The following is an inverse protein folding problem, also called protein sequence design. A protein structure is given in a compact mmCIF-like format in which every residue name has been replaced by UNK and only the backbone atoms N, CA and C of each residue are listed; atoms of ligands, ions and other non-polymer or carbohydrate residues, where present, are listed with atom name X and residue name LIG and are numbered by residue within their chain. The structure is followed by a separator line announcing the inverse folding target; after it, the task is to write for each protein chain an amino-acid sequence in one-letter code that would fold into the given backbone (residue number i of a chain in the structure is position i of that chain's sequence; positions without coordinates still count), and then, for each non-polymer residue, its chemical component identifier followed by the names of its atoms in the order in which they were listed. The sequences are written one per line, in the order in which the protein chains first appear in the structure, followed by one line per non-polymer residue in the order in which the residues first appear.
data_IF_159823174375
#
_entry.id   IF_159823174375
#
_cell.length_a   1.000
_cell.length_b   1.000
_cell.length_c   1.000
_cell.angle_alpha   90.00
_cell.angle_beta   90.00
_cell.angle_gamma   90.00
#
_symmetry.space_group_name_H-M   'P 1'
#
loop_
_entity.id
_entity.type
_entity.pdbx_description
1 polymer ?
#
# COMPACT_ATOMS: atom_id res chain seq x y z
N UNK A 1 -20.38 4.90 -7.71
CA UNK A 1 -18.96 4.74 -7.83
C UNK A 1 -18.25 4.45 -6.61
N UNK A 2 -17.15 3.16 -6.90
CA UNK A 2 -16.36 2.62 -5.44
C UNK A 2 -15.35 3.62 -5.14
N UNK A 3 -15.83 3.55 -3.57
CA UNK A 3 -14.09 4.45 -2.65
C UNK A 3 -13.35 3.82 -2.85
N UNK A 4 -11.86 4.61 -2.24
CA UNK A 4 -10.86 3.37 -2.53
C UNK A 4 -10.02 4.30 -0.83
N UNK A 5 -9.82 3.41 -0.26
CA UNK A 5 -8.91 3.35 0.77
C UNK A 5 -7.61 2.78 0.36
N UNK A 6 -6.78 4.00 0.91
CA UNK A 6 -4.92 4.00 0.54
C UNK A 6 -4.16 4.01 1.22
N UNK A 7 -4.22 2.95 1.38
CA UNK A 7 -2.67 2.61 2.58
C UNK A 7 -1.36 3.23 2.19
N UNK A 8 -0.93 3.87 2.41
CA UNK A 8 0.39 4.43 2.71
C UNK A 8 1.21 4.29 3.88
N UNK A 9 2.66 3.87 3.81
CA UNK A 9 3.29 3.24 5.32
C UNK A 9 4.87 2.74 4.66
N UNK A 10 5.99 2.68 5.54
CA UNK A 10 7.41 2.46 5.18
C UNK A 10 7.15 0.52 4.77
N UNK A 11 7.95 -0.14 4.22
CA UNK A 11 7.77 -1.30 4.96
C UNK A 11 7.92 -2.30 6.24
N UNK A 12 7.35 -3.10 6.33
CA UNK A 12 7.28 -3.89 7.28
C UNK A 12 6.44 -3.33 8.74
N UNK A 13 5.53 -2.40 8.23
CA UNK A 13 4.89 -1.30 9.30
C UNK A 13 3.27 -2.09 9.49
N UNK A 14 3.12 -3.51 9.10
CA UNK A 14 1.70 -3.94 9.26
C UNK A 14 0.65 -3.58 8.25
N UNK A 15 1.18 -2.95 7.28
CA UNK A 15 -0.05 -2.56 6.16
C UNK A 15 -0.97 -3.84 5.86
N UNK A 16 -0.47 -5.06 5.74
CA UNK A 16 -1.00 -6.42 5.46
C UNK A 16 -2.26 -6.53 6.41
N UNK A 17 -1.60 -6.42 7.37
CA UNK A 17 -2.65 -7.00 8.52
C UNK A 17 -3.45 -5.44 8.62
N UNK A 18 -3.37 -4.23 8.52
CA UNK A 18 -4.71 -3.24 8.07
C UNK A 18 -5.43 -3.42 7.23
N UNK A 19 -5.18 -3.77 5.78
CA UNK A 19 -5.52 -3.87 4.60
C UNK A 19 -6.51 -5.42 4.94
N UNK A 20 -6.30 -6.17 5.40
CA UNK A 20 -7.03 -7.26 5.71
C UNK A 20 -7.65 -7.10 6.72
N UNK A 21 -8.28 -6.22 7.90
CA UNK A 21 -8.62 -6.10 8.72
C UNK A 21 -9.99 -4.87 7.99
N UNK A 22 -9.60 -4.51 7.26
CA UNK A 22 -10.60 -3.53 6.59
C UNK A 22 -11.26 -4.00 5.48
N UNK A 23 -10.75 -4.96 4.79
CA UNK A 23 -11.27 -5.70 4.16
C UNK A 23 -12.19 -6.91 4.14
N UNK A 24 -12.30 -7.23 5.60
CA UNK A 24 -13.07 -8.06 6.40
C UNK A 24 -14.33 -7.41 6.66
N UNK A 25 -14.57 -6.25 6.38
CA UNK A 25 -15.95 -5.36 6.82
C UNK A 25 -16.81 -5.91 5.62
N UNK A 26 -17.73 -6.16 5.55
CA UNK A 26 -18.74 -6.70 4.51
C UNK A 26 -19.01 -5.77 3.40
N UNK A 27 -18.60 -4.07 3.51
CA UNK A 27 -18.89 -3.50 2.49
C UNK A 27 -17.38 -3.28 1.75
N UNK A 28 -16.19 -3.99 2.10
CA UNK A 28 -14.84 -3.16 1.77
C UNK A 28 -14.22 -4.40 1.08
N UNK A 29 -13.30 -4.11 0.52
CA UNK A 29 -12.22 -5.52 -0.30
C UNK A 29 -10.85 -5.46 -0.15
N UNK A 30 -10.26 -6.27 0.44
CA UNK A 30 -8.61 -5.80 0.50
C UNK A 30 -8.57 -6.56 -0.91
N UNK A 31 -7.11 -5.55 -1.51
CA UNK A 31 -6.27 -5.68 -2.75
C UNK A 31 -5.33 -6.30 -2.57
N UNK A 32 -4.68 -5.86 -1.40
CA UNK A 32 -2.83 -5.76 -1.25
C UNK A 32 -2.32 -4.77 -2.29
N UNK A 33 -0.83 -5.38 -1.99
CA UNK A 33 -0.06 -4.32 -3.06
C UNK A 33 -0.63 -4.95 -4.47
N UNK A 34 -1.35 -4.05 -4.95
CA UNK A 34 -1.72 -3.85 -6.24
C UNK A 34 -1.20 -3.29 -7.37
N UNK A 35 0.13 -2.67 -6.81
CA UNK A 35 1.22 -2.57 -8.22
C UNK A 35 2.15 -3.79 -8.47
N UNK A 36 2.11 -4.73 -7.94
CA UNK A 36 2.42 -6.30 -8.26
C UNK A 36 1.36 -6.93 -9.43
N UNK A 37 0.13 -6.75 -9.18
CA UNK A 37 -0.41 -7.58 -9.80
C UNK A 37 -0.32 -7.56 -11.34
N UNK A 38 0.45 -7.14 -11.97
CA UNK A 38 1.15 -7.28 -13.52
C UNK A 38 2.30 -8.03 -13.28
N UNK A 39 3.21 -8.19 -12.77
CA UNK A 39 3.61 -9.44 -11.99
C UNK A 39 3.64 -10.83 -11.61
N UNK A 40 2.15 -10.83 -10.98
CA UNK A 40 1.54 -12.10 -10.21
C UNK A 40 0.54 -12.63 -11.69
N UNK A 41 0.34 -11.85 -11.98
CA UNK A 41 -0.53 -12.00 -13.27
C UNK A 41 0.60 -13.25 -14.21
N UNK A 42 2.01 -12.82 -14.69
CA UNK A 42 2.63 -12.63 -15.67
C UNK A 42 2.90 -14.57 -15.15
N UNK A 43 3.79 -14.36 -13.79
CA UNK A 43 3.92 -15.53 -13.01
C UNK A 43 3.16 -16.33 -12.51
N UNK A 44 1.71 -16.06 -12.61
CA UNK A 44 0.35 -17.18 -12.20
C UNK A 44 0.37 -17.48 -10.78
N UNK A 45 1.13 -16.07 -9.67
CA UNK A 45 1.16 -16.69 -8.22
C UNK A 45 0.03 -17.07 -7.41
N UNK A 46 0.23 -17.85 -6.33
CA UNK A 46 -0.74 -18.03 -5.37
C UNK A 46 -1.78 -16.97 -4.97
N UNK A 47 -3.32 -16.97 -5.17
CA UNK A 47 -3.90 -15.62 -4.58
C UNK A 47 -4.07 -15.93 -3.32
N UNK A 48 -4.39 -15.09 -2.03
CA UNK A 48 -4.93 -15.30 -0.45
C UNK A 48 -5.95 -16.44 -0.63
N UNK A 49 -7.16 -16.65 -1.71
CA UNK A 49 -7.92 -17.57 -1.73
C UNK A 49 -7.67 -18.77 -2.08
N UNK A 50 -6.35 -19.26 -2.23
CA UNK A 50 -5.85 -20.99 -2.20
C UNK A 50 -5.90 -20.75 -3.86
N UNK A 51 -6.75 -19.99 -4.73
CA UNK A 51 -6.45 -20.74 -6.07
C UNK A 51 -5.17 -19.52 -6.74
N UNK A 52 -4.43 -20.30 -7.59
CA UNK A 52 -3.69 -19.29 -8.64
C UNK A 52 -4.65 -18.25 -9.09
N UNK A 53 -3.60 -16.81 -9.38
CA UNK A 53 -4.24 -15.53 -10.21
C UNK A 53 -5.62 -16.05 -11.08
N UNK A 54 -4.65 -16.85 -12.20
CA UNK A 54 -5.33 -16.86 -13.64
C UNK A 54 -6.72 -17.99 -13.64
N UNK A 55 -6.49 -18.50 -11.99
CA UNK A 55 -7.89 -19.28 -11.97
C UNK A 55 -8.66 -18.89 -10.61
N UNK A 56 -8.49 -17.84 -10.14
CA UNK A 56 -9.16 -17.05 -9.50
C UNK A 56 -10.30 -16.16 -9.74
N UNK A 57 -11.73 -16.67 -9.42
CA UNK A 57 -13.12 -16.36 -9.44
C UNK A 57 -12.89 -14.84 -9.70
N UNK A 58 -11.99 -14.05 -8.75
CA UNK A 58 -12.08 -12.21 -8.76
C UNK A 58 -11.20 -12.06 -10.07
N UNK A 59 -10.03 -12.59 -10.05
CA UNK A 59 -9.10 -12.14 -10.79
C UNK A 59 -9.22 -12.16 -12.39
N UNK A 60 -10.00 -13.37 -12.79
CA UNK A 60 -10.39 -13.92 -13.71
C UNK A 60 -10.88 -12.69 -14.56
N UNK A 61 -12.53 -12.58 -13.98
CA UNK A 61 -13.87 -11.25 -14.45
C UNK A 61 -13.01 -10.27 -14.27
N UNK A 62 -12.01 -9.59 -13.13
CA UNK A 62 -11.68 -8.46 -13.12
C UNK A 62 -10.31 -8.41 -14.76
N UNK A 63 -9.61 -8.46 -14.81
CA UNK A 63 -8.58 -9.16 -15.84
C UNK A 63 -9.34 -8.80 -17.14
N UNK A 64 -10.54 -9.96 -17.47
CA UNK A 64 -11.41 -9.90 -18.89
C UNK A 64 -11.85 -8.42 -19.19
N UNK A 65 -12.76 -7.86 -17.93
CA UNK A 65 -12.89 -6.16 -18.23
C UNK A 65 -12.53 -5.04 -18.38
N UNK A 66 -10.99 -5.65 -17.36
CA UNK A 66 -10.10 -4.28 -18.08
C UNK A 66 -9.29 -4.65 -19.12
N UNK A 67 -9.19 -6.16 -19.83
CA UNK A 67 -9.10 -6.08 -20.91
C UNK A 67 -10.05 -5.70 -22.19
N UNK A 68 -11.03 -5.40 -21.66
CA UNK A 68 -11.85 -4.78 -23.03
C UNK A 68 -12.39 -3.04 -22.50
N UNK A 69 -12.32 -3.27 -21.21
CA UNK A 69 -12.34 -1.62 -21.30
C UNK A 69 -10.77 -0.97 -21.78
N UNK A 70 -10.17 -1.46 -21.81
CA UNK A 70 -8.71 -0.42 -22.20
C UNK A 70 -7.96 -0.99 -23.01
N UNK A 71 -8.52 -1.82 -24.28
CA UNK A 71 -8.07 -2.11 -25.20
C UNK A 71 -6.99 -2.67 -25.80
N UNK A 72 -6.11 -3.33 -24.00
CA UNK A 72 -5.04 -4.21 -24.03
C UNK A 72 -5.52 -5.68 -23.42
N UNK A 73 -4.96 -6.72 -24.30
CA UNK A 73 -5.22 -7.98 -23.42
C UNK A 73 -3.53 -7.96 -22.41
N UNK A 74 -4.24 -7.96 -21.05
CA UNK A 74 -3.79 -7.83 -19.93
C UNK A 74 -3.35 -9.61 -19.85
N UNK A 75 -3.80 -10.59 -19.79
CA UNK A 75 -3.09 -11.73 -20.00
C UNK A 75 -2.47 -12.14 -20.54
N UNK A 76 -2.04 -12.09 -21.95
CA UNK A 76 -0.83 -11.93 -22.70
C UNK A 76 0.58 -10.78 -22.50
N UNK A 77 -0.59 -9.51 -21.72
CA UNK A 77 0.67 -8.02 -21.66
C UNK A 77 0.39 -7.79 -20.70
N UNK A 78 0.45 -8.52 -19.33
CA UNK A 78 0.15 -8.13 -18.14
C UNK A 78 0.90 -6.83 -17.81
N UNK A 79 2.17 -6.70 -18.38
CA UNK A 79 3.14 -5.20 -17.77
C UNK A 79 2.57 -3.96 -18.38
N UNK A 80 1.76 -4.19 -19.37
CA UNK A 80 1.06 -2.95 -20.15
C UNK A 80 -0.19 -2.19 -18.90
N UNK A 81 -0.27 -3.38 -18.12
CA UNK A 81 -1.27 -2.59 -16.81
C UNK A 81 -0.30 -1.87 -15.90
N UNK A 82 -0.22 -0.11 -16.03
CA UNK A 82 0.19 0.39 -15.09
C UNK A 82 -0.58 0.53 -13.65
N UNK A 83 0.25 0.04 -12.78
CA UNK A 83 -0.82 0.35 -11.04
C UNK A 83 0.02 0.87 -10.30
N UNK A 84 1.62 1.34 -10.45
CA UNK A 84 2.29 1.97 -9.78
C UNK A 84 3.87 2.18 -10.71
N UNK A 85 4.94 2.29 -9.55
CA UNK A 85 6.33 2.24 -10.51
C UNK A 85 6.79 1.22 -9.52
N UNK A 86 6.52 0.14 -9.95
CA UNK A 86 7.54 -1.00 -9.42
C UNK A 86 9.21 -0.92 -9.70
N UNK A 87 9.94 -1.49 -8.99
CA UNK A 87 11.21 -1.93 -9.13
C UNK A 87 11.36 -2.54 -10.30
N UNK A 88 12.68 -1.71 -11.12
CA UNK A 88 12.97 -2.62 -12.40
C UNK A 88 13.34 -4.19 -12.31
N UNK A 89 13.91 -4.38 -10.59
CA UNK A 89 14.13 -6.05 -10.50
C UNK A 89 13.01 -7.10 -9.87
N UNK A 90 11.65 -6.13 -9.94
CA UNK A 90 10.29 -6.94 -9.97
C UNK A 90 9.78 -7.51 -11.15
N UNK A 91 10.57 -6.69 -12.10
CA UNK A 91 9.71 -7.26 -13.71
C UNK A 91 10.63 -8.21 -14.03
N UNK A 92 9.74 -9.32 -14.17
CA UNK A 92 10.43 -10.65 -14.76
C UNK A 92 10.62 -10.73 -16.20
N UNK A 93 9.86 -9.95 -17.38
CA UNK A 93 9.59 -9.90 -18.33
C UNK A 93 10.89 -9.05 -19.05
N UNK A 94 11.90 -9.91 -19.85
CA UNK A 94 13.47 -9.58 -20.32
C UNK A 94 12.75 -8.51 -21.47
N UNK A 95 11.99 -8.38 -21.54
CA UNK A 95 11.66 -6.86 -22.76
C UNK A 95 11.17 -5.55 -22.07
N UNK A 96 11.30 -5.81 -20.71
CA UNK A 96 10.65 -4.64 -19.38
C UNK A 96 11.96 -4.15 -18.83
N UNK A 97 13.91 -5.03 -18.94
CA UNK A 97 14.63 -5.12 -18.29
C UNK A 97 15.45 -4.16 -19.03
N UNK A 98 15.52 -3.31 -19.84
CA UNK A 98 16.21 -2.78 -21.22
C UNK A 98 16.22 -1.16 -19.89
N UNK A 99 17.27 -0.71 -20.22
CA UNK A 99 17.68 0.62 -20.07
C UNK A 99 16.53 1.89 -20.10
N UNK A 100 16.40 1.21 -21.46
CA UNK A 100 15.05 2.18 -21.90
C UNK A 100 13.71 2.55 -21.18
N UNK A 101 13.22 1.32 -20.14
CA UNK A 101 12.60 0.98 -19.62
C UNK A 101 12.68 1.59 -17.85
N UNK A 102 13.82 1.84 -17.55
CA UNK A 102 14.20 2.47 -16.43
C UNK A 102 14.39 4.02 -16.67
N UNK A 103 14.67 4.37 -17.88
CA UNK A 103 14.69 6.00 -18.18
C UNK A 103 13.15 6.03 -17.79
N UNK A 104 12.48 5.30 -18.81
CA UNK A 104 10.99 6.38 -19.06
C UNK A 104 10.24 5.58 -17.75
N UNK A 105 10.52 4.97 -17.13
CA UNK A 105 10.02 4.82 -15.11
C UNK A 105 10.58 6.01 -14.40
N UNK A 106 12.11 6.37 -14.42
CA UNK A 106 12.38 7.75 -13.86
C UNK A 106 11.65 8.69 -14.26
N UNK A 107 11.62 9.35 -15.85
CA UNK A 107 10.80 10.49 -16.21
C UNK A 107 9.36 10.49 -15.80
N UNK A 108 8.88 9.17 -15.83
CA UNK A 108 7.14 9.45 -15.02
C UNK A 108 7.06 9.63 -13.74
N UNK A 109 7.65 9.25 -12.92
CA UNK A 109 8.21 9.34 -11.62
C UNK A 109 8.67 10.99 -11.28
N UNK A 110 9.20 11.48 -12.46
CA UNK A 110 9.95 13.11 -12.33
C UNK A 110 8.81 13.81 -12.26
N UNK A 111 8.25 13.60 -13.90
CA UNK A 111 7.09 14.29 -14.31
C UNK A 111 6.10 14.18 -13.01
N UNK A 112 5.67 12.66 -12.40
CA UNK A 112 4.50 13.05 -11.76
C UNK A 112 4.67 13.61 -10.32
N UNK A 113 6.24 13.84 -9.65
CA UNK A 113 6.78 14.38 -8.64
C UNK A 113 6.68 16.05 -8.80
N UNK A 114 7.32 16.51 -9.87
CA UNK A 114 7.06 17.76 -10.54
C UNK A 114 5.33 18.39 -10.66
N UNK A 115 4.56 17.13 -11.47
CA UNK A 115 3.18 17.62 -11.33
C UNK A 115 2.87 17.64 -10.28
N UNK A 116 2.88 17.00 -8.78
CA UNK A 116 2.26 16.99 -7.71
C UNK A 116 2.52 18.21 -7.09
N UNK A 117 4.17 18.91 -7.22
CA UNK A 117 4.65 20.25 -6.53
C UNK A 117 4.30 21.13 -6.93
N UNK A 118 4.11 21.35 -8.66
CA UNK A 118 3.80 22.82 -9.31
C UNK A 118 2.04 22.87 -8.98
N UNK A 119 1.47 22.00 -9.14
CA UNK A 119 0.24 21.75 -9.46
C UNK A 119 -0.46 22.85 -10.44
N UNK A 120 -0.37 22.41 -11.42
CA UNK A 120 -0.37 23.09 -12.75
C UNK A 120 -1.18 22.16 -13.72
N UNK A 121 -2.27 22.79 -14.01
CA UNK A 121 -3.37 21.71 -14.61
C UNK A 121 -3.28 21.51 -16.24
N UNK A 122 -1.83 22.16 -16.82
CA UNK A 122 -1.51 21.66 -18.41
C UNK A 122 -0.56 20.46 -18.04
N UNK A 123 0.33 20.49 -17.23
CA UNK A 123 0.89 19.45 -16.48
C UNK A 123 0.83 18.36 -15.93
N UNK A 124 -0.52 18.51 -15.26
CA UNK A 124 -1.17 17.44 -15.08
C UNK A 124 -1.73 16.41 -16.17
N UNK A 125 -2.48 17.34 -17.17
CA UNK A 125 -3.18 16.62 -18.56
C UNK A 125 -1.91 16.01 -18.98
N UNK A 126 -1.01 16.33 -19.20
CA UNK A 126 0.27 15.80 -19.71
C UNK A 126 0.79 14.67 -18.94
N UNK A 127 1.27 14.58 -18.21
CA UNK A 127 1.20 13.88 -16.83
C UNK A 127 0.86 12.41 -17.00
N UNK A 128 -0.75 12.82 -17.42
CA UNK A 128 -1.71 11.41 -17.21
C UNK A 128 -1.63 10.74 -18.03
N UNK A 129 -1.59 11.63 -19.45
CA UNK A 129 -1.22 10.98 -21.19
C UNK A 129 -0.11 9.94 -20.88
N UNK A 130 1.13 10.60 -20.20
CA UNK A 130 2.50 9.37 -20.64
C UNK A 130 2.33 8.92 -19.45
N UNK A 131 1.75 8.84 -18.12
CA UNK A 131 1.29 7.63 -17.08
C UNK A 131 0.24 7.56 -16.97
N UNK A 132 -0.30 6.01 -17.60
CA UNK A 132 -1.47 6.20 -17.61
C UNK A 132 -1.72 5.50 -15.59
N UNK A 133 -1.14 4.95 -14.73
CA UNK A 133 -1.12 4.48 -13.47
C UNK A 133 -2.30 5.02 -12.89
N UNK A 134 -2.89 6.09 -12.55
CA UNK A 134 -4.09 6.48 -11.78
C UNK A 134 -5.11 6.06 -12.94
N UNK A 135 -5.20 6.11 -14.26
CA UNK A 135 -6.58 6.00 -15.24
C UNK A 135 -6.89 3.94 -15.14
N UNK A 136 -5.50 3.42 -14.90
CA UNK A 136 -5.61 1.79 -15.07
C UNK A 136 -6.26 1.33 -13.16
N UNK A 137 -5.65 2.10 -12.38
CA UNK A 137 -5.94 2.28 -10.69
C UNK A 137 -7.12 1.95 -10.95
N UNK A 138 -7.98 3.88 -11.49
CA UNK A 138 -9.29 3.68 -11.31
C UNK A 138 -10.26 2.46 -11.98
N UNK A 139 -9.79 1.95 -12.76
CA UNK A 139 -10.25 0.85 -13.70
C UNK A 139 -10.45 -0.12 -13.09
N UNK A 140 -9.28 -0.29 -12.54
CA UNK A 140 -9.53 -1.89 -11.57
C UNK A 140 -10.00 -1.53 -10.47
N UNK A 141 -9.88 -0.73 -9.83
CA UNK A 141 -10.90 -1.03 -8.68
C UNK A 141 -12.35 -0.61 -9.19
N UNK A 142 -12.82 0.23 -9.67
CA UNK A 142 -14.33 -0.22 -10.42
C UNK A 142 -14.85 -1.05 -10.71
N UNK A 143 -13.72 -2.05 -11.39
CA UNK A 143 -13.89 -3.59 -11.66
C UNK A 143 -14.42 -4.31 -10.59
N UNK A 144 -13.16 -4.13 -9.58
CA UNK A 144 -13.35 -5.16 -9.03
C UNK A 144 -14.42 -4.40 -7.43
N UNK A 145 -14.61 -3.43 -7.26
CA UNK A 145 -16.11 -3.08 -6.61
C UNK A 145 -17.25 -3.47 -7.44
N UNK A 146 -17.30 -3.67 -8.03
CA UNK A 146 -18.60 -4.14 -9.08
C UNK A 146 -18.72 -5.21 -8.74
N UNK A 147 -17.49 -6.39 -9.12
CA UNK A 147 -17.29 -7.76 -8.86
C UNK A 147 -17.45 -8.10 -8.16
N UNK A 148 -16.85 -7.43 -6.71
CA UNK A 148 -17.72 -8.13 -4.96
C UNK A 148 -18.86 -7.31 -4.76
N UNK A 149 -19.01 -6.13 -5.17
CA UNK A 149 -20.31 -5.95 -4.88
C UNK A 149 -20.13 -5.01 -3.78
N UNK A 150 -18.80 -3.98 -3.81
CA UNK A 150 -18.60 -3.44 -2.22
C UNK A 150 -18.21 -2.02 -2.53
N UNK A 151 -18.60 -1.47 -1.68
CA UNK A 151 -18.48 0.58 -1.62
C UNK A 151 -16.80 0.68 -1.39
N UNK A 152 -16.06 0.12 -0.95
CA UNK A 152 -14.44 0.13 -0.60
C UNK A 152 -13.71 -0.75 -1.09
N UNK A 153 -12.74 -0.65 -1.85
CA UNK A 153 -11.79 -1.25 -1.97
C UNK A 153 -10.45 -0.62 -1.21
N UNK A 154 -9.38 -1.95 -0.83
CA UNK A 154 -8.32 -1.22 -0.23
C UNK A 154 -6.93 -1.58 -0.92
N UNK A 155 -6.21 -0.25 -1.35
CA UNK A 155 -5.08 -0.67 -2.01
C UNK A 155 -3.67 -0.51 -1.00
N UNK A 156 -2.81 -1.35 -0.60
CA UNK A 156 -1.77 -1.39 0.27
C UNK A 156 -0.43 -1.09 -0.23
N UNK A 157 -0.47 -0.44 -1.15
CA UNK A 157 0.77 -0.62 -2.49
C UNK A 157 1.70 0.38 -1.65
N UNK A 158 1.62 1.22 -0.18
CA UNK A 158 2.08 2.00 0.21
C UNK A 158 2.89 3.65 -0.69
N UNK A 159 2.91 3.60 -2.30
CA UNK A 159 3.35 4.67 -2.59
C UNK A 159 2.44 5.84 -2.54
N UNK A 160 3.08 6.92 -1.71
CA UNK A 160 2.62 8.05 -1.75
C UNK A 160 2.50 8.66 -2.63
N UNK A 161 3.14 8.40 -3.89
CA UNK A 161 2.94 9.76 -4.88
C UNK A 161 1.67 9.17 -5.43
N UNK A 162 2.06 7.59 -5.65
CA UNK A 162 0.30 7.25 -5.91
C UNK A 162 -0.89 7.44 -5.23
N UNK A 163 -1.03 7.68 -3.75
CA UNK A 163 -1.95 7.90 -3.51
C UNK A 163 -2.31 9.42 -3.41
N UNK A 164 -1.48 10.67 -3.62
CA UNK A 164 -1.38 11.74 -3.92
C UNK A 164 -2.61 11.59 -5.29
N UNK A 165 -1.54 11.37 -6.40
CA UNK A 165 -2.20 11.21 -7.77
C UNK A 165 -3.42 10.71 -7.44
N UNK A 166 -3.93 9.54 -7.08
CA UNK A 166 -5.25 8.91 -7.31
C UNK A 166 -6.42 10.18 -6.23
N UNK A 167 -5.96 10.53 -5.34
CA UNK A 167 -6.35 11.90 -4.34
C UNK A 167 -6.75 13.28 -5.37
N UNK A 168 -5.92 13.43 -5.45
CA UNK A 168 -5.80 14.70 -6.73
C UNK A 168 -6.67 14.74 -7.79
N UNK A 169 -7.38 13.40 -8.77
CA UNK A 169 -7.77 13.18 -9.47
C UNK A 169 -9.46 13.17 -8.96
N UNK A 170 -9.38 12.00 -8.22
CA UNK A 170 -11.13 12.18 -7.02
C UNK A 170 -11.14 12.45 -5.87
N UNK A 171 -10.89 13.28 -5.30
CA UNK A 171 -10.74 13.94 -3.78
C UNK A 171 -11.91 13.28 -3.31
N UNK A 172 -13.44 12.83 -3.59
CA UNK A 172 -14.66 12.60 -3.14
C UNK A 172 -14.62 11.02 -2.55
N UNK A 173 -13.80 10.32 -3.57
CA UNK A 173 -13.41 9.02 -3.50
C UNK A 173 -12.46 8.16 -2.88
N UNK A 174 -11.25 9.12 -2.81
CA UNK A 174 -10.13 8.39 -1.94
C UNK A 174 -9.70 8.98 -0.70
N UNK A 175 -9.63 7.86 0.45
CA UNK A 175 -9.26 8.46 1.64
C UNK A 175 -7.87 7.43 2.14
N UNK A 176 -7.31 8.15 2.40
CA UNK A 176 -5.89 7.96 2.71
C UNK A 176 -5.40 7.47 3.90
N UNK A 177 -5.04 6.86 4.38
CA UNK A 177 -4.36 5.89 5.67
C UNK A 177 -2.90 5.92 5.88
N UNK A 178 -2.56 6.89 6.25
CA UNK A 178 -0.81 6.91 6.71
C UNK A 178 -0.33 5.86 8.38
N UNK A 179 -0.27 4.83 8.05
CA UNK A 179 -0.06 3.46 8.96
C UNK A 179 1.77 4.07 9.26
N UNK A 180 1.78 4.29 10.45
CA UNK A 180 2.90 3.94 11.45
C UNK A 180 3.29 3.33 12.17
N UNK A 181 4.75 2.75 12.08
CA UNK A 181 5.32 1.62 13.38
C UNK A 181 6.67 2.55 14.00
N UNK A 182 6.95 2.55 15.16
CA UNK A 182 8.09 2.26 15.45
C UNK A 182 9.21 2.20 14.57
N UNK A 183 10.37 2.86 14.48
CA UNK A 183 11.38 2.42 13.41
C UNK A 183 12.35 1.69 13.61
N UNK A 184 12.50 1.55 15.09
CA UNK A 184 13.42 0.47 15.98
C UNK A 184 12.71 -0.74 15.49
N UNK A 185 11.55 -0.73 15.83
CA UNK A 185 10.74 -2.02 15.21
C UNK A 185 10.63 -2.72 13.95
N UNK A 186 10.85 -1.68 13.28
CA UNK A 186 10.75 -1.64 11.17
C UNK A 186 12.52 -1.85 11.16
N UNK A 187 13.34 -1.38 11.70
CA UNK A 187 14.84 -1.76 12.25
C UNK A 187 15.13 -3.60 11.83
N UNK A 188 14.45 -3.49 13.37
CA UNK A 188 14.34 -5.42 14.01
C UNK A 188 13.81 -6.46 12.73
N UNK A 189 13.14 -5.54 12.13
CA UNK A 189 11.97 -6.41 10.94
C UNK A 189 13.19 -6.60 9.36
N UNK A 190 13.80 -5.54 9.63
CA UNK A 190 14.53 -5.33 7.95
C UNK A 190 16.21 -6.14 8.58
N UNK A 191 16.85 -6.17 9.67
CA UNK A 191 17.84 -6.73 9.72
C UNK A 191 17.72 -8.28 9.92
N UNK A 192 16.17 -8.90 10.63
CA UNK A 192 15.88 -10.40 10.75
C UNK A 192 16.22 -11.00 8.85
N UNK A 193 16.03 -9.81 8.04
CA UNK A 193 15.57 -10.35 6.45
C UNK A 193 17.08 -10.30 5.74
N UNK A 194 18.47 -9.88 6.66
CA UNK A 194 19.78 -9.86 5.77
C UNK A 194 19.26 -8.43 5.57
N UNK A 195 18.99 -7.25 5.40
CA UNK A 195 18.80 -6.05 4.81
C UNK A 195 20.43 -5.48 5.50
N UNK A 196 20.67 -4.50 5.25
CA UNK A 196 21.75 -3.48 5.89
C UNK A 196 21.10 -2.37 6.62
N UNK A 197 22.06 -2.27 8.08
CA UNK A 197 21.37 -1.41 9.13
C UNK A 197 20.80 0.03 8.32
N UNK A 198 22.34 1.01 8.03
CA UNK A 198 22.17 2.16 7.78
C UNK A 198 21.14 2.52 6.40
N UNK A 199 21.08 1.67 5.73
CA UNK A 199 20.18 1.76 4.40
C UNK A 199 18.73 1.80 4.87
N UNK A 200 18.22 0.49 5.86
CA UNK A 200 17.00 0.55 6.45
C UNK A 200 16.50 1.72 7.47
N UNK A 201 17.03 2.39 7.93
CA UNK A 201 17.20 3.42 8.70
C UNK A 201 17.04 4.34 8.05
N UNK A 202 17.91 4.66 6.82
CA UNK A 202 17.56 6.30 6.22
C UNK A 202 16.23 5.89 5.47
N UNK A 203 15.97 4.52 4.51
CA UNK A 203 14.85 4.18 3.74
C UNK A 203 13.37 4.51 4.64
N UNK A 204 13.32 4.43 5.87
CA UNK A 204 12.15 4.10 6.84
C UNK A 204 12.05 6.13 7.05
N UNK A 205 13.39 6.79 7.61
CA UNK A 205 13.53 8.40 7.85
C UNK A 205 13.01 9.34 6.50
N UNK A 206 13.52 8.73 5.19
CA UNK A 206 13.32 9.42 4.11
C UNK A 206 11.61 9.24 3.75
N UNK A 207 11.06 7.76 3.98
CA UNK A 207 9.78 7.53 3.54
C UNK A 207 8.82 8.57 4.46
N UNK A 208 8.90 8.89 5.64
CA UNK A 208 8.50 9.28 6.20
C UNK A 208 8.47 11.17 6.35
N UNK A 209 9.75 11.64 6.11
CA UNK A 209 10.12 12.90 6.40
C UNK A 209 8.93 13.16 4.92
N UNK A 210 9.51 11.96 3.76
CA UNK A 210 8.52 12.95 2.57
C UNK A 210 6.89 12.77 2.65
N UNK A 211 6.57 11.36 2.86
CA UNK A 211 5.06 11.20 3.13
C UNK A 211 4.37 11.98 3.59
N UNK A 212 4.97 12.34 4.96
CA UNK A 212 3.78 12.97 5.85
C UNK A 212 3.49 14.61 5.56
N UNK A 213 4.86 15.06 5.47
CA UNK A 213 4.84 16.40 4.76
C UNK A 213 3.98 16.54 3.28
N UNK A 214 4.09 15.60 2.56
CA UNK A 214 3.39 15.77 1.07
C UNK A 214 1.57 15.74 1.53
N UNK A 215 1.23 14.52 2.11
CA UNK A 215 -0.16 13.97 2.59
C UNK A 215 -0.66 14.95 3.25
N UNK A 216 0.05 16.01 3.78
CA UNK A 216 -0.44 16.66 5.18
C UNK A 216 -0.78 18.18 4.20
N UNK A 217 0.36 18.51 3.10
CA UNK A 217 0.22 19.39 2.46
C UNK A 217 -0.90 19.15 1.18
N UNK A 218 -1.10 18.10 0.82
CA UNK A 218 -1.77 18.45 -0.56
C UNK A 218 -3.05 17.61 -0.25
N UNK A 219 -3.57 16.70 0.89
CA UNK A 219 -4.62 15.71 1.47
C UNK A 219 -5.68 16.60 2.84
N UNK A 220 -7.12 17.08 2.05
CA UNK A 220 -7.88 17.74 3.43
C UNK A 220 -8.04 16.85 4.11
N UNK A 221 -7.86 17.14 5.77
CA UNK A 221 -7.71 16.13 6.88
C UNK A 221 -8.60 15.44 7.06
N UNK A 222 -9.94 16.08 6.71
CA UNK A 222 -11.12 14.99 6.57
C UNK A 222 -10.66 13.65 6.10
N UNK A 223 -10.07 13.61 5.15
CA UNK A 223 -9.44 12.82 4.12
C UNK A 223 -8.01 11.65 4.92
N UNK A 224 -7.60 12.48 5.09
CA UNK A 224 -6.58 11.48 5.84
C UNK A 224 -6.44 11.02 7.41
N UNK A 225 -6.15 9.73 7.26
CA UNK A 225 -6.15 9.21 9.00
C UNK A 225 -4.56 9.05 9.20
N UNK A 226 -4.18 9.18 10.20
CA UNK A 226 -2.85 8.35 11.20
C UNK A 226 -3.48 7.53 11.84
N UNK A 227 -2.76 5.77 11.07
CA UNK A 227 -2.92 4.63 12.38
C UNK A 227 -1.25 4.43 12.48
N UNK A 228 -1.31 4.27 14.28
CA UNK A 228 -0.13 3.36 14.67
C UNK A 228 -0.33 2.28 14.77
N UNK A 229 0.87 1.30 14.24
CA UNK A 229 0.97 -0.21 14.12
C UNK A 229 0.47 -0.77 15.32
N UNK A 230 1.41 0.16 16.67
CA UNK A 230 0.97 -0.52 18.15
C UNK A 230 -0.42 -0.18 18.69
N UNK A 231 -1.09 1.24 18.28
CA UNK A 231 -2.21 1.07 18.90
C UNK A 231 -3.27 0.00 17.77
N UNK A 232 -3.06 -0.09 16.32
CA UNK A 232 -3.68 -1.25 15.51
C UNK A 232 -3.72 -2.53 16.43
N UNK A 233 -2.61 -3.34 16.79
CA UNK A 233 -2.16 -4.26 17.30
C UNK A 233 -2.50 -4.48 19.05
N UNK A 234 -2.49 -3.23 19.60
CA UNK A 234 -2.94 -3.38 21.38
C UNK A 234 -4.51 -3.19 21.48
N UNK A 235 -5.01 -1.86 20.59
CA UNK A 235 -6.82 -1.72 21.01
C UNK A 235 -7.66 -2.21 19.45
N UNK A 236 -7.52 -3.26 18.67
CA UNK A 236 -7.74 -3.45 17.22
C UNK A 236 -9.00 -2.91 16.93
N UNK A 237 -10.12 -3.32 17.81
CA UNK A 237 -11.64 -2.86 17.84
C UNK A 237 -11.71 -1.08 17.56
N UNK A 238 -10.63 -0.31 18.82
CA UNK A 238 -10.99 0.97 19.14
C UNK A 238 -10.20 1.12 17.26
N UNK A 239 -9.29 0.92 16.89
CA UNK A 239 -8.53 1.34 15.95
C UNK A 239 -9.39 0.82 14.72
N UNK A 240 -9.98 -0.06 14.54
CA UNK A 240 -11.53 -0.48 13.85
C UNK A 240 -12.43 0.59 13.61
N UNK A 241 -12.95 1.07 14.79
CA UNK A 241 -13.81 2.06 15.43
C UNK A 241 -13.11 3.38 14.61
N UNK A 242 -11.95 4.07 14.71
CA UNK A 242 -11.89 5.07 14.05
C UNK A 242 -11.65 4.64 12.13
N UNK A 243 -11.19 3.74 12.15
CA UNK A 243 -11.18 3.83 10.16
C UNK A 243 -12.75 3.62 9.73
N UNK A 244 -13.81 2.75 10.91
CA UNK A 244 -15.04 2.87 10.34
C UNK A 244 -15.72 4.37 9.94
N UNK A 245 -15.49 5.23 11.06
CA UNK A 245 -15.55 6.21 11.44
C UNK A 245 -15.29 7.19 9.77
N UNK A 246 -13.67 7.11 9.70
CA UNK A 246 -13.74 7.93 8.67
C UNK A 246 -13.59 7.25 7.34
N UNK A 247 -14.44 6.14 7.73
CA UNK A 247 -14.68 5.79 5.99
C UNK A 247 -16.35 5.96 6.26
N UNK A 248 -17.29 6.60 7.07
CA UNK A 248 -18.41 6.57 7.32
C UNK A 248 -19.19 5.11 7.02
N UNK A 249 -18.54 4.42 7.40
CA UNK A 249 -19.39 2.85 7.49
C UNK A 249 -19.57 2.62 8.47
N UNK A 250 -20.45 1.85 9.23
CA UNK A 250 -20.83 1.11 10.41
C UNK A 250 -19.77 0.22 10.78
N UNK A 251 -19.16 0.46 12.11
CA UNK A 251 -18.19 -0.51 12.48
C UNK A 251 -18.67 -2.30 12.44
N UNK A 252 -18.04 -3.15 12.56
CA UNK A 252 -18.61 -4.36 12.54
C UNK A 252 -17.56 -5.12 12.70
N UNK A 253 -18.13 -5.71 14.31
CA UNK A 253 -17.58 -6.60 14.67
C UNK A 253 -16.14 -7.99 14.49
N UNK A 254 -17.19 -8.62 13.50
CA UNK A 254 -16.48 -9.31 12.96
C UNK A 254 -14.94 -8.75 12.63
N UNK A 255 -15.19 -7.79 11.75
CA UNK A 255 -13.73 -7.27 11.29
C UNK A 255 -11.90 -7.76 11.88
N UNK A 256 -12.05 -8.11 12.77
CA UNK A 256 -11.13 -8.81 13.36
C UNK A 256 -10.38 -10.11 12.75
N UNK A 257 -11.74 -11.04 12.88
CA UNK A 257 -11.89 -12.25 12.66
C UNK A 257 -11.41 -12.12 11.09
N UNK A 258 -10.29 -11.85 10.41
CA UNK A 258 -9.75 -11.59 8.99
C UNK A 258 -9.73 -13.20 8.36
N UNK A 259 -9.10 -13.69 9.00
CA UNK A 259 -8.92 -15.47 8.73
C UNK A 259 -9.79 -16.24 8.12
N UNK A 260 -11.53 -15.53 8.62
CA UNK A 260 -12.59 -16.50 8.43
C UNK A 260 -13.60 -15.86 7.23
N UNK A 261 -12.26 -15.19 6.92
CA UNK A 261 -13.03 -14.10 5.41
C UNK A 261 -12.06 -14.48 4.17
N UNK A 262 -12.63 -14.57 2.77
CA UNK A 262 -12.09 -14.64 1.77
C UNK A 262 -12.00 -13.46 1.05
N UNK A 263 -10.34 -13.46 1.25
CA UNK A 263 -9.79 -12.52 0.63
C UNK A 263 -9.15 -13.11 -0.51
N UNK A 264 -8.90 -11.83 -1.53
CA UNK A 264 -8.61 -11.83 -3.15
C UNK A 264 -7.18 -11.33 -3.17
N UNK A 265 -6.32 -11.19 -2.34
CA UNK A 265 -4.55 -10.79 -2.31
C UNK A 265 -3.55 -11.52 -3.12
N UNK A 266 -3.15 -11.13 -3.97
CA UNK A 266 -1.74 -11.22 -5.08
C UNK A 266 -0.81 -10.70 -4.08
N UNK A 267 -0.39 -10.20 -3.52
CA UNK A 267 0.79 -9.62 -3.31
C UNK A 267 0.75 -8.96 -1.50
N UNK A 268 1.50 -9.28 -1.12
CA UNK A 268 1.94 -8.90 0.36
C UNK A 268 2.58 -9.82 1.43
N UNK A 269 2.87 -9.53 2.62
CA UNK A 269 3.10 -10.41 3.60
C UNK A 269 2.51 -11.83 4.08
N UNK A 270 3.03 -13.35 4.00
CA UNK A 270 2.43 -14.00 3.91
C UNK A 270 1.38 -14.69 5.07
N UNK A 271 0.98 -13.50 5.31
CA UNK A 271 -0.02 -13.29 6.58
C UNK A 271 -1.06 -13.30 5.94
N UNK A 272 -1.88 -13.01 4.66
CA UNK A 272 -2.57 -13.47 3.65
C UNK A 272 -3.36 -14.43 3.49
N UNK A 273 -2.20 -15.81 4.00
CA UNK A 273 -2.36 -17.04 4.01
C UNK A 273 -2.50 -17.73 5.20
N UNK A 274 -3.00 -16.56 5.99
CA UNK A 274 -3.08 -17.05 7.65
C UNK A 274 -4.73 -17.87 7.73
N UNK A 275 -4.85 -18.70 8.47
CA UNK A 275 -6.28 -19.40 9.03
C UNK A 275 -6.41 -19.07 10.53
N UNK A 276 -5.09 -17.73 11.14
CA UNK A 276 -5.11 -17.76 13.08
C UNK A 276 -5.38 -16.36 12.87
N UNK A 277 -6.26 -15.54 13.07
CA UNK A 277 -6.92 -14.03 13.45
C UNK A 277 -6.10 -13.70 14.47
N UNK A 278 -5.52 -14.17 15.31
CA UNK A 278 -4.91 -13.75 16.46
C UNK A 278 -3.65 -12.40 16.11
N UNK A 279 -4.00 -11.50 16.70
CA UNK A 279 -3.35 -10.12 16.83
C UNK A 279 -3.00 -9.88 17.65
N UNK A 280 -1.00 -10.17 17.90
CA UNK A 280 -0.31 -9.70 18.89
C UNK A 280 0.57 -8.63 18.73
N UNK A 281 0.85 -7.49 19.64
CA UNK A 281 2.02 -6.45 19.51
C UNK A 281 3.59 -7.31 19.34
N UNK A 282 3.78 -6.79 18.08
CA UNK A 282 5.62 -7.56 18.00
C UNK A 282 6.56 -6.31 18.12
N UNK A 283 6.77 -6.37 19.62
CA UNK A 283 7.61 -5.47 20.08
C UNK A 283 9.21 -6.29 20.60
N UNK A 284 9.38 -7.24 20.20
CA UNK A 284 10.59 -8.10 20.40
C UNK A 284 12.54 -7.24 19.95
N UNK A 285 11.92 -6.36 19.36
CA UNK A 285 13.41 -5.38 19.03
C UNK A 285 13.38 -4.57 20.43
N UNK A 286 12.75 -4.61 21.38
CA UNK A 286 12.69 -3.98 22.74
C UNK A 286 13.72 -4.81 23.37
N UNK A 287 13.59 -6.35 23.22
CA UNK A 287 14.78 -7.34 23.57
C UNK A 287 15.98 -7.80 22.95
N UNK A 288 15.56 -7.59 21.47
CA UNK A 288 16.44 -8.36 20.58
C UNK A 288 17.55 -7.74 19.87
N UNK A 289 16.90 -6.23 19.84
CA UNK A 289 17.35 -5.19 19.20
C UNK A 289 18.89 -5.06 19.89
N UNK A 290 20.02 -5.16 19.21
CA UNK A 290 21.41 -4.94 19.45
C UNK A 290 21.71 -3.17 20.17
N UNK A 291 22.08 -3.05 21.25
CA UNK A 291 22.74 -1.28 21.86
C UNK A 291 23.31 -0.72 20.41
N UNK A 292 23.99 -1.13 19.51
CA UNK A 292 24.18 -0.64 18.49
C UNK A 292 23.63 0.08 17.66
N UNK A 293 22.55 -0.76 17.44
CA UNK A 293 21.30 -0.87 16.39
C UNK A 293 20.20 0.59 16.83
N UNK A 294 19.86 0.66 18.01
CA UNK A 294 19.48 1.69 18.62
C UNK A 294 19.80 2.71 18.68
N UNK A 295 21.54 2.95 19.15
CA UNK A 295 21.82 4.21 19.05
C UNK A 295 22.37 4.79 17.54
N UNK A 296 22.64 4.07 16.51
CA UNK A 296 22.93 4.30 15.47
C UNK A 296 21.12 4.56 15.10
N UNK A 297 19.95 4.42 15.26
CA UNK A 297 18.53 4.58 14.78
C UNK A 297 18.43 5.92 15.55
N UNK A 298 18.75 6.06 16.41
CA UNK A 298 18.50 7.36 17.65
C UNK A 298 19.31 8.42 16.85
N UNK A 299 20.66 8.71 16.80
CA UNK A 299 20.98 9.20 15.93
C UNK A 299 21.25 9.71 14.47
N UNK A 300 20.30 8.55 13.71
CA UNK A 300 19.64 9.07 12.23
C UNK A 300 18.31 9.51 11.66
N UNK A 301 17.31 8.79 13.18
CA UNK A 301 16.52 8.57 13.18
C UNK A 301 15.53 8.95 13.98
N UNK A 302 16.32 9.54 15.21
CA UNK A 302 15.60 9.26 16.80
C UNK A 302 14.26 10.43 16.52
N UNK A 303 14.46 11.69 16.13
CA UNK A 303 14.06 13.01 16.18
C UNK A 303 12.18 12.97 15.34
N UNK A 304 12.64 12.21 14.15
CA UNK A 304 11.40 11.81 12.69
C UNK A 304 10.50 10.78 13.62
N UNK A 305 11.02 9.70 14.80
CA UNK A 305 10.50 9.18 15.49
C UNK A 305 9.55 9.70 16.49
N UNK A 306 10.34 10.44 16.92
CA UNK A 306 9.67 11.13 18.48
C UNK A 306 8.65 12.21 17.84
N UNK A 307 8.46 13.11 16.45
CA UNK A 307 7.64 13.38 16.17
C UNK A 307 6.82 12.67 15.49
N UNK A 308 6.75 10.90 15.06
CA UNK A 308 5.31 10.40 15.14
C UNK A 308 5.03 9.69 16.45
N UNK A 309 5.07 10.32 17.49
CA UNK A 309 5.25 9.88 18.43
C UNK A 309 5.78 8.81 19.22
N UNK A 310 6.58 8.27 18.93
CA UNK A 310 7.29 7.37 19.75
C UNK A 310 8.37 7.76 20.43
N UNK A 311 8.13 7.36 21.75
CA UNK A 311 9.03 7.38 22.82
C UNK A 311 10.84 7.68 22.22
N UNK A 312 11.48 8.80 23.00
CA UNK A 312 12.86 8.09 22.43
C UNK A 312 13.65 7.32 23.59
N UNK A 313 14.31 5.99 22.67
CA UNK A 313 14.95 5.44 24.16
C UNK A 313 15.72 6.34 24.74
N UNK A 314 15.54 6.29 26.58
CA UNK A 314 16.88 6.63 26.96
C UNK A 314 17.82 6.21 26.91
N UNK A 315 19.23 7.17 27.12
CA UNK A 315 20.60 7.00 26.68
C UNK A 315 21.52 6.11 27.19
#
# INVERSE_FOLDING_TARGET
MTGIVYICAAGHCGSTLLDLLIGSHSNAASLGEISHLPKNVALNTLCSCGERVRSCPVWGSVLDDLSARLGSDYWQLPYQLVLGYPNPADIVDPEFHTDWYKVRRRLRLALRYLELTVQNRHLHSLVDRLDPTVRHSFALYRSVGSRLNVDWVVDSSKNYMKALALYREMPSKVRIILLTRDGRGVLHSMLKRGFNRRESIENWKRYYERSALLLERHIAAQHLLTIRYEDLTAATQEALGRVCAFLQIPHESGMRDFASHTHHITNGNNMRFTKDSTIRPDMEWKEKLAKIDISDFQDLAGGLNARLGYERSPA
#
